data_IF_022708779023
#
_entry.id   IF_022708779023
#
_cell.length_a   1.000
_cell.length_b   1.000
_cell.length_c   1.000
_cell.angle_alpha   90.00
_cell.angle_beta   90.00
_cell.angle_gamma   90.00
#
_symmetry.space_group_name_H-M   'P 1'
#
loop_
_entity.id
_entity.type
_entity.pdbx_description
1 polymer ?
#
# COMPACT_ATOMS: atom_id res chain seq x y z
N UNK A 1 11.96 -30.83 7.19
CA UNK A 1 13.26 -29.41 7.10
C UNK A 1 13.89 -29.86 6.31
N UNK A 2 14.77 -30.45 4.92
CA UNK A 2 14.85 -29.82 3.59
C UNK A 2 13.81 -29.42 2.64
N UNK A 3 12.75 -29.34 2.62
CA UNK A 3 11.99 -28.57 1.65
C UNK A 3 12.02 -27.11 2.27
N UNK A 4 11.89 -26.74 3.55
CA UNK A 4 12.09 -24.93 3.57
C UNK A 4 12.96 -24.41 3.74
N UNK A 5 14.12 -25.27 3.16
CA UNK A 5 15.83 -24.78 2.85
C UNK A 5 15.45 -24.38 1.51
N UNK A 6 15.57 -25.15 0.19
CA UNK A 6 15.07 -24.78 -0.67
C UNK A 6 13.73 -23.24 -1.13
N UNK A 7 13.00 -23.20 -0.56
CA UNK A 7 12.02 -22.40 -0.49
C UNK A 7 12.70 -20.87 -0.15
N UNK A 8 13.37 -20.78 0.79
CA UNK A 8 14.63 -19.24 1.69
C UNK A 8 15.70 -19.75 0.52
N UNK A 9 16.23 -20.53 0.11
CA UNK A 9 17.36 -20.50 -0.80
C UNK A 9 16.20 -19.46 -2.36
N UNK A 10 15.52 -19.69 -2.79
CA UNK A 10 14.84 -19.16 -3.82
C UNK A 10 14.34 -18.12 -3.69
N UNK A 11 13.54 -17.66 -2.17
CA UNK A 11 13.49 -15.94 -2.23
C UNK A 11 15.23 -15.14 -2.07
N UNK A 12 15.96 -16.25 -1.57
CA UNK A 12 17.23 -15.04 -1.31
C UNK A 12 17.82 -15.00 -2.36
N UNK A 13 17.81 -16.19 -3.76
CA UNK A 13 17.98 -15.60 -5.25
C UNK A 13 17.64 -14.70 -5.76
N UNK A 14 15.86 -14.58 -5.72
CA UNK A 14 14.87 -13.93 -5.88
C UNK A 14 15.39 -12.29 -5.72
N UNK A 15 15.40 -12.51 -4.01
CA UNK A 15 16.05 -10.66 -3.39
C UNK A 15 17.43 -10.12 -3.95
N UNK A 16 18.43 -11.30 -4.03
CA UNK A 16 19.47 -11.16 -4.93
C UNK A 16 19.91 -10.65 -6.45
N UNK A 17 18.89 -11.26 -7.26
CA UNK A 17 18.12 -11.15 -8.41
C UNK A 17 18.09 -9.61 -8.75
N UNK A 18 16.74 -9.42 -7.53
CA UNK A 18 16.31 -7.86 -7.42
C UNK A 18 17.81 -6.73 -7.32
N UNK A 19 18.87 -6.92 -6.52
CA UNK A 19 19.68 -6.06 -6.03
C UNK A 19 20.48 -6.16 -7.06
N UNK A 20 20.72 -7.02 -8.53
CA UNK A 20 21.81 -6.73 -9.31
C UNK A 20 21.20 -5.98 -10.74
N UNK A 21 20.02 -5.53 -10.55
CA UNK A 21 19.33 -4.60 -11.54
C UNK A 21 19.70 -3.63 -11.84
N UNK A 22 20.94 -2.94 -11.39
CA UNK A 22 21.73 -1.46 -10.31
C UNK A 22 21.71 -0.52 -12.23
N UNK A 23 21.05 -0.57 -13.44
CA UNK A 23 21.18 0.34 -14.53
C UNK A 23 19.78 0.95 -14.28
N UNK A 24 18.77 0.97 -13.94
CA UNK A 24 17.31 1.76 -13.83
C UNK A 24 18.39 3.44 -13.06
N UNK A 25 18.30 4.11 -13.88
CA UNK A 25 17.79 5.28 -13.64
C UNK A 25 17.11 5.91 -11.97
N UNK A 26 15.71 5.07 -12.20
CA UNK A 26 14.60 5.34 -10.86
C UNK A 26 15.27 4.58 -9.94
N UNK A 27 14.50 4.94 -8.84
CA UNK A 27 15.18 5.33 -7.15
C UNK A 27 14.38 3.77 -6.61
N UNK A 28 14.99 2.93 -6.27
CA UNK A 28 14.31 1.43 -5.20
C UNK A 28 14.56 1.46 -4.32
N UNK A 29 13.27 1.49 -3.35
CA UNK A 29 13.25 1.63 -1.79
C UNK A 29 12.83 -0.29 -1.60
N UNK A 30 13.06 -0.52 -0.35
CA UNK A 30 13.08 -1.71 0.63
C UNK A 30 12.70 -1.22 1.51
N UNK A 31 11.38 -1.62 2.52
CA UNK A 31 11.06 -1.30 3.48
C UNK A 31 10.29 -2.16 4.41
N UNK A 32 10.64 -2.55 5.48
CA UNK A 32 10.63 -3.15 6.11
C UNK A 32 9.07 -2.72 7.58
N UNK A 33 8.06 -3.16 7.77
CA UNK A 33 7.17 -2.60 8.25
C UNK A 33 6.59 -3.15 9.49
N UNK A 34 6.38 -2.63 10.37
CA UNK A 34 5.89 -3.73 11.92
C UNK A 34 5.00 -2.85 12.73
N UNK A 35 3.45 -3.10 12.98
CA UNK A 35 2.74 -2.48 13.78
C UNK A 35 1.56 -3.28 14.22
N UNK A 36 0.35 -2.41 14.86
CA UNK A 36 -0.42 -3.50 15.08
C UNK A 36 -1.89 -2.44 14.85
N UNK A 37 -2.93 -2.89 15.06
CA UNK A 37 -4.26 -2.63 15.06
C UNK A 37 -5.64 -2.97 15.31
N UNK A 38 -6.77 -2.88 14.63
CA UNK A 38 -7.87 -3.06 14.68
C UNK A 38 -8.43 -4.19 13.83
N UNK A 39 -8.93 -5.10 13.58
CA UNK A 39 -10.35 -5.81 13.09
C UNK A 39 -11.70 -6.15 13.10
N UNK A 40 -12.72 -6.09 12.25
CA UNK A 40 -13.92 -6.56 12.57
C UNK A 40 -14.13 -7.10 11.42
N UNK A 41 -15.27 -7.77 11.41
CA UNK A 41 -16.09 -8.62 10.25
C UNK A 41 -17.29 -7.87 10.00
N UNK A 42 -17.67 -7.47 8.42
CA UNK A 42 -19.34 -7.13 8.21
C UNK A 42 -20.15 -8.46 8.08
N UNK A 43 -21.26 -8.63 8.98
CA UNK A 43 -21.67 -9.50 8.82
C UNK A 43 -23.23 -8.65 8.41
N UNK A 44 -23.69 -9.96 7.55
CA UNK A 44 -24.94 -9.62 6.56
C UNK A 44 -25.80 -11.23 6.79
N UNK A 45 -27.10 -10.80 7.49
CA UNK A 45 -27.50 -10.12 7.81
C UNK A 45 -26.93 -9.48 9.27
N UNK A 46 -27.04 -8.40 9.94
CA UNK A 46 -26.22 -7.70 10.85
C UNK A 46 -26.84 -8.23 12.16
N UNK A 47 -25.21 -8.69 12.64
CA UNK A 47 -25.18 -9.02 14.00
C UNK A 47 -24.17 -8.65 14.54
N UNK A 48 -24.44 -9.03 16.43
CA UNK A 48 -23.82 -7.96 16.94
C UNK A 48 -22.15 -8.67 16.92
N UNK A 49 -21.45 -7.92 16.65
CA UNK A 49 -19.94 -7.29 16.36
C UNK A 49 -18.89 -6.57 17.27
N UNK A 50 -18.16 -6.88 17.49
CA UNK A 50 -17.11 -5.66 18.67
C UNK A 50 -15.50 -5.72 17.48
N UNK A 51 -15.07 -5.03 17.42
CA UNK A 51 -13.63 -4.61 16.69
C UNK A 51 -12.61 -5.62 17.54
N UNK A 52 -12.11 -6.51 17.04
CA UNK A 52 -10.74 -6.97 17.49
C UNK A 52 -9.16 -6.15 17.72
N UNK A 53 -8.89 -5.96 19.02
CA UNK A 53 -7.94 -4.66 19.13
C UNK A 53 -6.21 -5.75 19.22
N UNK A 54 -5.63 -4.83 18.99
CA UNK A 54 -4.13 -5.29 19.04
C UNK A 54 -3.56 -6.51 17.97
N UNK A 55 -4.42 -6.12 17.09
CA UNK A 55 -3.68 -7.07 15.53
C UNK A 55 -2.78 -6.70 15.64
N UNK A 56 -1.88 -7.96 15.38
CA UNK A 56 -0.55 -7.87 14.83
C UNK A 56 -0.43 -7.48 13.64
N UNK A 57 1.06 -7.13 13.04
CA UNK A 57 1.01 -6.25 11.68
C UNK A 57 2.83 -6.84 11.40
N UNK A 58 3.26 -6.91 10.33
CA UNK A 58 4.61 -7.48 9.90
C UNK A 58 4.56 -7.62 8.00
N UNK A 59 5.51 -6.66 7.53
CA UNK A 59 5.70 -6.63 5.95
C UNK A 59 7.09 -6.33 5.35
N UNK A 60 7.30 -6.36 4.24
CA UNK A 60 7.87 -6.45 3.17
C UNK A 60 7.43 -5.38 2.16
N UNK A 61 8.08 -4.06 1.71
CA UNK A 61 7.39 -3.59 0.64
C UNK A 61 8.55 -2.97 -0.26
N UNK A 62 8.54 -3.57 -1.37
CA UNK A 62 9.08 -2.65 -2.42
C UNK A 62 8.81 -1.85 -3.13
N UNK A 63 9.41 -0.24 -3.28
CA UNK A 63 8.66 0.84 -4.04
C UNK A 63 9.75 1.27 -5.26
N UNK A 64 9.19 1.62 -6.50
CA UNK A 64 9.98 1.81 -7.56
C UNK A 64 9.13 3.03 -7.65
N UNK A 65 10.12 4.42 -7.73
CA UNK A 65 9.61 5.77 -7.78
C UNK A 65 10.66 6.39 -9.30
N UNK A 66 9.85 6.28 -9.90
CA UNK A 66 10.27 6.60 -11.36
C UNK A 66 10.76 8.18 -11.48
N UNK A 67 11.90 8.38 -12.59
CA UNK A 67 12.61 9.62 -12.82
C UNK A 67 11.87 10.13 -13.97
N UNK A 68 10.51 10.17 -14.42
CA UNK A 68 9.74 10.54 -15.22
C UNK A 68 8.94 12.03 -14.55
N UNK A 69 9.07 13.03 -14.72
CA UNK A 69 8.41 14.44 -14.16
C UNK A 69 6.81 14.42 -14.45
N UNK A 70 6.47 13.76 -15.47
CA UNK A 70 5.27 13.64 -15.56
C UNK A 70 4.47 12.50 -14.68
N UNK A 71 4.92 11.61 -13.92
CA UNK A 71 4.58 10.85 -13.07
C UNK A 71 4.79 11.19 -11.68
N UNK A 72 3.60 11.87 -11.21
CA UNK A 72 3.19 11.80 -9.48
C UNK A 72 3.18 10.69 -8.50
N UNK A 73 4.33 9.90 -8.05
CA UNK A 73 4.25 9.25 -7.16
C UNK A 73 5.11 7.88 -7.29
N UNK A 74 4.95 6.52 -6.46
CA UNK A 74 5.35 5.73 -6.88
C UNK A 74 4.78 4.27 -7.01
N UNK A 75 4.88 3.46 -7.44
CA UNK A 75 4.18 2.29 -7.62
C UNK A 75 5.87 1.41 -6.88
N UNK A 76 4.34 0.19 -6.11
CA UNK A 76 5.12 -1.05 -5.31
C UNK A 76 3.88 -1.96 -5.27
N UNK A 77 4.71 -3.26 -4.51
CA UNK A 77 4.30 -4.26 -4.24
C UNK A 77 4.53 -4.68 -2.25
N UNK A 78 3.57 -4.64 -1.71
CA UNK A 78 3.93 -5.17 -0.19
C UNK A 78 3.70 -6.69 -0.39
N UNK A 79 4.64 -6.95 1.03
CA UNK A 79 4.19 -8.96 1.32
C UNK A 79 3.93 -8.62 2.81
N UNK A 80 3.14 -8.56 3.23
CA UNK A 80 2.33 -8.37 4.96
C UNK A 80 1.93 -9.73 5.36
N UNK A 81 2.44 -10.16 6.51
CA UNK A 81 1.70 -10.89 7.42
C UNK A 81 0.73 -10.12 8.28
N UNK A 82 -0.53 -10.23 8.40
CA UNK A 82 -1.48 -9.33 8.92
C UNK A 82 -2.27 -10.62 10.28
N UNK A 83 -2.31 -10.20 11.14
CA UNK A 83 -3.82 -11.06 11.84
C UNK A 83 -5.06 -10.12 11.87
N UNK A 84 -6.16 -10.76 11.99
CA UNK A 84 -7.10 -10.32 11.38
C UNK A 84 -8.12 -11.10 12.39
N UNK A 85 -9.22 -10.80 12.55
CA UNK A 85 -10.35 -11.37 13.07
C UNK A 85 -11.58 -10.14 13.67
N UNK A 86 -12.20 -10.85 14.65
CA UNK A 86 -13.54 -10.63 15.09
C UNK A 86 -14.17 -10.61 16.45
N UNK A 87 -15.15 -10.17 17.28
CA UNK A 87 -15.63 -10.68 18.36
C UNK A 87 -17.33 -10.76 17.92
N UNK A 88 -18.09 -11.94 18.00
CA UNK A 88 -19.26 -12.08 17.71
C UNK A 88 -20.18 -12.37 18.96
N UNK A 89 -20.98 -11.88 18.61
CA UNK A 89 -22.11 -11.89 20.06
C UNK A 89 -23.03 -13.52 19.77
N UNK A 90 -22.86 -14.23 20.33
CA UNK A 90 -23.66 -15.51 19.99
C UNK A 90 -24.69 -15.89 20.87
N UNK A 91 -24.82 -14.97 22.14
CA UNK A 91 -25.51 -15.11 22.84
C UNK A 91 -25.97 -13.71 23.89
N UNK A 92 -26.90 -13.82 24.53
CA UNK A 92 -27.30 -12.50 25.43
C UNK A 92 -27.93 -12.89 26.70
N UNK A 93 -27.50 -12.93 27.85
CA UNK A 93 -28.51 -12.39 28.77
C UNK A 93 -28.98 -11.13 28.87
N UNK A 94 -30.64 -11.36 29.38
CA UNK A 94 -31.53 -10.21 29.26
C UNK A 94 -31.43 -9.61 30.88
N UNK A 95 -31.33 -8.85 31.49
CA UNK A 95 -31.73 -8.57 32.93
C UNK A 95 -32.48 -7.08 32.99
N UNK A 96 -33.62 -6.90 33.78
CA UNK A 96 -34.39 -6.07 33.55
C UNK A 96 -33.96 -5.01 35.20
N UNK A 97 -33.19 -3.59 34.85
CA UNK A 97 -33.05 -2.31 35.44
C UNK A 97 -33.57 -1.52 35.17
N UNK A 98 -34.36 -0.82 36.08
CA UNK A 98 -35.22 0.53 36.46
C UNK A 98 -35.70 0.35 34.77
N UNK A 99 -36.43 -0.30 34.40
CA UNK A 99 -37.81 -0.47 33.53
C UNK A 99 -36.92 -1.07 32.08
N UNK A 100 -35.74 -0.80 32.11
CA UNK A 100 -35.18 -1.22 31.24
C UNK A 100 -33.98 -2.20 30.60
N UNK A 101 -34.42 -3.10 29.45
CA UNK A 101 -33.15 -4.73 29.23
C UNK A 101 -32.18 -4.22 28.84
N UNK A 102 -31.51 -4.69 29.88
CA UNK A 102 -29.62 -4.56 29.98
C UNK A 102 -29.77 -5.57 28.97
N UNK A 103 -29.41 -6.23 27.87
CA UNK A 103 -28.35 -7.12 27.01
C UNK A 103 -26.74 -7.56 27.58
N UNK A 104 -26.45 -8.17 28.35
CA UNK A 104 -25.27 -8.47 28.17
C UNK A 104 -24.37 -9.56 26.95
N UNK A 105 -23.87 -9.60 26.11
CA UNK A 105 -23.24 -10.24 25.08
C UNK A 105 -22.43 -11.55 25.51
N UNK A 106 -22.43 -12.56 25.41
CA UNK A 106 -21.64 -13.75 25.05
C UNK A 106 -20.84 -13.73 23.95
N UNK A 107 -19.56 -13.39 23.76
CA UNK A 107 -18.62 -13.16 22.74
C UNK A 107 -17.82 -14.56 22.09
N UNK A 108 -18.00 -14.64 21.14
CA UNK A 108 -16.82 -15.66 20.50
C UNK A 108 -15.86 -14.79 19.61
N UNK A 109 -14.43 -15.27 19.80
CA UNK A 109 -13.43 -14.81 19.29
C UNK A 109 -12.84 -15.58 18.39
N UNK A 110 -12.54 -15.12 16.72
CA UNK A 110 -11.89 -15.82 16.04
C UNK A 110 -11.06 -15.35 15.51
N UNK A 111 -9.52 -15.45 15.64
CA UNK A 111 -8.52 -14.52 14.95
C UNK A 111 -8.29 -15.50 13.74
N UNK A 112 -7.91 -14.81 12.66
CA UNK A 112 -7.29 -15.23 11.50
C UNK A 112 -6.22 -14.56 11.19
N UNK A 113 -5.03 -15.45 10.87
CA UNK A 113 -3.77 -15.18 10.01
C UNK A 113 -3.48 -15.26 8.76
N UNK A 114 -3.18 -13.78 8.02
CA UNK A 114 -3.46 -14.06 6.63
C UNK A 114 -1.95 -12.68 6.04
N UNK A 115 -1.72 -13.73 4.90
CA UNK A 115 -0.39 -13.49 4.26
C UNK A 115 -1.81 -12.08 3.01
N UNK A 116 -1.19 -11.43 3.02
CA UNK A 116 -1.23 -10.09 1.95
C UNK A 116 -0.52 -9.89 1.21
N UNK A 117 -0.95 -9.52 -0.10
CA UNK A 117 -0.17 -8.67 -1.47
C UNK A 117 -0.25 -7.54 -1.82
N UNK A 118 -0.55 -6.45 -0.96
CA UNK A 118 -1.07 -5.06 -2.12
C UNK A 118 -0.33 -4.69 -3.19
N UNK A 119 -0.98 -4.73 -3.89
CA UNK A 119 -0.56 -3.57 -5.43
C UNK A 119 -0.31 -2.45 -5.29
N UNK A 120 0.68 -1.58 -4.87
CA UNK A 120 0.52 -0.29 -4.05
C UNK A 120 0.95 0.82 -5.23
N UNK A 121 -0.10 2.22 -5.44
CA UNK A 121 -0.15 3.26 -5.80
C UNK A 121 0.44 4.05 -4.86
N UNK A 122 1.63 4.89 -4.93
CA UNK A 122 1.62 6.14 -3.47
C UNK A 122 2.08 7.56 -4.25
N UNK A 123 0.98 7.98 -4.33
CA UNK A 123 1.44 9.54 -4.26
C UNK A 123 1.89 10.48 -3.31
N UNK A 124 3.16 11.31 -3.20
CA UNK A 124 3.57 11.41 -2.70
C UNK A 124 4.35 13.14 -2.65
N UNK A 125 4.50 13.65 -1.86
CA UNK A 125 5.58 15.57 -1.62
C UNK A 125 6.55 15.62 -0.65
N UNK A 126 7.51 15.68 -0.81
CA UNK A 126 8.60 16.03 0.12
C UNK A 126 8.44 17.10 0.71
N UNK A 127 9.19 17.85 1.84
CA UNK A 127 8.83 19.01 2.60
C UNK A 127 10.21 19.18 3.80
N UNK A 128 10.56 19.95 4.33
CA UNK A 128 11.86 20.39 4.66
C UNK A 128 13.09 20.24 3.77
N UNK A 129 13.03 20.63 2.40
CA UNK A 129 14.34 20.40 2.18
C UNK A 129 14.54 18.53 2.04
N UNK A 130 13.46 18.21 1.70
CA UNK A 130 13.40 16.94 1.00
C UNK A 130 13.92 15.52 2.25
N UNK A 131 14.14 16.20 3.52
CA UNK A 131 13.93 15.21 4.28
C UNK A 131 12.70 15.13 5.09
N UNK A 132 11.62 15.05 4.92
CA UNK A 132 10.37 14.90 5.34
C UNK A 132 9.61 14.43 4.16
N UNK A 133 9.14 13.17 3.74
CA UNK A 133 8.08 12.68 2.39
C UNK A 133 6.88 12.41 3.58
N UNK A 134 5.42 13.50 2.73
CA UNK A 134 4.63 13.10 3.24
C UNK A 134 3.79 12.20 1.82
N UNK A 135 3.31 11.36 2.32
CA UNK A 135 2.47 10.02 1.39
C UNK A 135 0.92 9.84 1.45
N UNK A 136 0.13 9.52 0.57
CA UNK A 136 -0.94 8.75 1.07
C UNK A 136 -1.09 7.74 -0.01
N UNK A 137 -1.30 6.36 0.57
CA UNK A 137 -1.27 5.26 -0.76
C UNK A 137 -2.96 4.53 -0.48
N UNK A 138 -3.05 4.02 -2.08
CA UNK A 138 -4.23 3.14 -2.42
C UNK A 138 -3.52 1.76 -2.82
N UNK A 139 -4.21 0.60 -2.90
CA UNK A 139 -3.74 -0.67 -3.04
C UNK A 139 -4.90 -1.53 -3.57
N UNK A 140 -4.60 -2.41 -4.25
CA UNK A 140 -5.32 -3.51 -4.78
C UNK A 140 -4.60 -4.45 -3.61
N UNK A 141 -5.51 -5.40 -2.71
CA UNK A 141 -5.08 -6.08 -2.10
C UNK A 141 -5.54 -7.50 -2.06
N UNK A 142 -4.81 -8.77 -2.17
CA UNK A 142 -4.90 -9.92 -2.83
C UNK A 142 -4.53 -10.42 -1.43
N UNK A 143 -5.94 -11.19 -0.95
CA UNK A 143 -4.83 -12.19 0.80
C UNK A 143 -4.84 -13.48 0.63
N UNK A 144 -4.16 -14.10 1.70
CA UNK A 144 -4.61 -15.63 1.44
C UNK A 144 -4.48 -16.10 3.42
N UNK A 145 -5.87 -16.54 3.83
CA UNK A 145 -5.68 -17.32 4.95
C UNK A 145 -4.78 -18.58 5.30
N UNK A 146 -3.92 -18.04 6.36
CA UNK A 146 -3.37 -19.03 6.77
C UNK A 146 -3.17 -20.41 7.58
N UNK A 147 -4.29 -19.56 8.94
CA UNK A 147 -4.31 -20.11 9.92
C UNK A 147 -5.49 -19.49 10.49
N UNK A 148 -6.21 -19.85 11.58
CA UNK A 148 -7.20 -19.25 12.28
C UNK A 148 -7.28 -19.73 14.11
N UNK A 149 -7.82 -19.07 14.71
CA UNK A 149 -8.15 -19.74 16.00
C UNK A 149 -9.29 -19.30 16.33
N UNK A 150 -9.85 -19.56 17.58
CA UNK A 150 -11.50 -19.58 17.90
C UNK A 150 -11.15 -19.38 19.83
N UNK A 151 -11.75 -18.82 20.22
CA UNK A 151 -12.32 -18.85 21.62
C UNK A 151 -13.44 -18.09 21.75
N UNK A 152 -14.25 -18.67 22.99
CA UNK A 152 -15.09 -18.14 23.51
C UNK A 152 -14.99 -17.88 25.04
N UNK A 153 -15.26 -16.34 25.37
CA UNK A 153 -15.44 -16.12 26.25
C UNK A 153 -16.04 -16.37 28.13
N UNK A 154 -16.53 -17.47 27.52
CA UNK A 154 -16.98 -18.33 28.76
C UNK A 154 -16.30 -19.64 28.25
N UNK A 155 -16.04 -20.18 29.94
CA UNK A 155 -14.96 -21.09 30.16
C UNK A 155 -15.67 -22.87 29.84
N UNK A 156 -16.81 -22.23 29.72
CA UNK A 156 -17.72 -23.50 29.38
C UNK A 156 -17.20 -24.18 27.58
N UNK A 157 -16.78 -23.76 27.02
CA UNK A 157 -16.43 -23.78 25.50
C UNK A 157 -14.91 -23.75 25.64
N UNK A 158 -14.47 -24.13 25.67
CA UNK A 158 -12.34 -23.86 25.16
C UNK A 158 -12.46 -23.59 23.78
N UNK A 159 -11.60 -22.87 23.77
CA UNK A 159 -11.39 -22.39 22.42
C UNK A 159 -10.03 -23.27 21.80
N UNK A 160 -9.84 -23.09 20.51
CA UNK A 160 -8.47 -24.00 19.59
C UNK A 160 -8.90 -23.75 18.64
N UNK A 161 -7.82 -24.27 17.53
CA UNK A 161 -7.65 -24.09 16.41
C UNK A 161 -8.69 -24.35 15.50
N UNK A 162 -8.95 -22.87 14.22
CA UNK A 162 -9.98 -23.22 13.69
C UNK A 162 -10.10 -24.46 12.68
N UNK A 163 -10.42 -25.50 12.16
CA UNK A 163 -10.45 -26.06 10.97
C UNK A 163 -11.47 -25.34 9.41
N UNK A 164 -9.99 -25.37 8.65
CA UNK A 164 -10.55 -24.50 7.43
C UNK A 164 -11.45 -25.22 6.66
N UNK A 165 -12.74 -25.69 6.27
CA UNK A 165 -13.50 -26.71 5.22
C UNK A 165 -13.35 -25.98 4.13
N UNK A 166 -13.59 -26.44 2.98
CA UNK A 166 -13.28 -25.94 1.69
C UNK A 166 -14.74 -25.56 1.37
N UNK A 167 -16.02 -26.40 1.93
CA UNK A 167 -17.22 -25.95 1.19
C UNK A 167 -17.91 -24.92 1.77
N UNK A 168 -17.31 -24.68 3.28
CA UNK A 168 -17.48 -23.59 4.59
C UNK A 168 -16.81 -22.30 3.92
N UNK A 169 -15.61 -22.25 3.88
CA UNK A 169 -14.62 -21.09 4.08
C UNK A 169 -13.75 -20.63 2.79
N UNK A 170 -14.08 -19.71 2.94
CA UNK A 170 -12.46 -19.02 1.70
C UNK A 170 -10.93 -18.16 2.36
N UNK A 171 -10.69 -19.46 1.63
CA UNK A 171 -8.97 -18.96 2.00
C UNK A 171 -8.24 -18.23 1.27
N UNK A 172 -9.16 -17.57 -0.28
CA UNK A 172 -8.44 -16.54 -0.42
C UNK A 172 -9.52 -15.31 -0.74
N UNK A 173 -8.96 -14.25 -0.40
CA UNK A 173 -9.72 -12.71 -0.11
C UNK A 173 -8.97 -11.78 -1.22
N UNK A 174 -9.55 -11.14 -1.41
CA UNK A 174 -9.36 -9.30 -2.14
C UNK A 174 -10.10 -8.19 -1.75
N UNK A 175 -9.51 -7.16 -1.70
CA UNK A 175 -10.28 -6.00 -1.25
C UNK A 175 -8.93 -4.71 -1.76
N UNK A 176 -9.73 -3.66 -1.33
CA UNK A 176 -8.24 -2.65 -1.43
C UNK A 176 -8.73 -2.06 -0.48
N UNK A 177 -7.02 -1.33 -0.29
CA UNK A 177 -6.39 -0.66 0.92
C UNK A 177 -6.21 0.84 0.73
N UNK A 178 -6.54 1.84 1.14
CA UNK A 178 -5.96 3.32 1.35
C UNK A 178 -5.58 3.40 2.76
N UNK A 179 -4.24 4.44 2.88
CA UNK A 179 -3.50 4.86 4.14
C UNK A 179 -3.10 6.37 3.63
N UNK A 180 -1.99 6.74 5.08
CA UNK A 180 -1.33 7.68 4.88
C UNK A 180 -0.26 7.69 6.11
N UNK A 181 0.67 8.48 5.29
CA UNK A 181 1.72 8.61 6.63
C UNK A 181 3.02 9.43 6.23
N UNK A 182 3.62 9.23 6.80
CA UNK A 182 4.73 9.78 6.51
C UNK A 182 6.28 10.02 6.78
N UNK A 183 7.37 9.71 5.99
CA UNK A 183 8.38 9.15 6.52
C UNK A 183 9.76 10.64 6.49
N UNK A 184 10.66 10.41 7.38
CA UNK A 184 11.96 11.29 7.55
C UNK A 184 13.12 10.21 7.00
N UNK A 185 13.70 11.24 6.21
CA UNK A 185 14.52 10.87 4.94
C UNK A 185 16.19 11.07 5.40
N UNK A 186 16.79 9.95 5.60
CA UNK A 186 18.32 10.31 6.80
C UNK A 186 18.93 9.37 6.03
N UNK A 187 19.67 10.08 4.51
CA UNK A 187 20.72 9.57 3.74
C UNK A 187 19.75 8.47 2.98
N UNK A 188 20.50 7.44 3.23
CA UNK A 188 19.92 6.02 2.17
C UNK A 188 18.50 5.47 2.94
N UNK A 189 18.69 5.60 4.42
CA UNK A 189 17.97 5.06 5.38
C UNK A 189 16.36 6.21 5.53
N UNK A 190 15.14 5.57 5.44
CA UNK A 190 14.26 5.85 5.53
C UNK A 190 13.19 5.68 6.53
N UNK A 191 13.22 6.26 7.74
CA UNK A 191 12.07 6.12 9.13
C UNK A 191 10.70 6.78 9.31
N UNK A 192 9.50 5.75 8.72
CA UNK A 192 8.25 6.44 9.20
C UNK A 192 6.97 5.80 9.41
N UNK A 193 5.70 6.71 9.51
CA UNK A 193 4.81 6.10 10.64
C UNK A 193 3.84 5.95 9.07
N UNK A 194 3.02 5.14 8.81
CA UNK A 194 1.95 4.78 8.23
C UNK A 194 0.62 3.95 8.73
N UNK A 195 -0.54 5.35 8.83
CA UNK A 195 -2.28 4.27 9.04
C UNK A 195 -2.76 4.02 7.58
N UNK A 196 -3.22 2.24 7.70
CA UNK A 196 -3.69 1.96 6.95
C UNK A 196 -5.49 1.42 7.38
N UNK A 197 -6.35 1.44 6.19
CA UNK A 197 -7.30 1.02 6.33
C UNK A 197 -7.46 -0.24 5.20
N UNK A 198 -7.32 -1.36 5.37
CA UNK A 198 -8.09 -2.50 4.72
C UNK A 198 -9.60 -2.65 4.35
N UNK A 199 -10.13 -2.38 3.36
CA UNK A 199 -11.72 -2.79 2.98
C UNK A 199 -11.29 -3.67 2.31
N UNK A 200 -12.22 -5.54 3.16
CA UNK A 200 -12.44 -6.48 2.32
C UNK A 200 -13.50 -6.66 1.29
N UNK A 201 -13.11 -7.29 0.34
CA UNK A 201 -14.51 -7.64 -0.67
C UNK A 201 -14.83 -8.99 -0.03
N UNK A 202 -14.00 -9.65 -0.23
CA UNK A 202 -14.39 -11.41 0.00
C UNK A 202 -15.12 -11.57 1.18
N UNK A 203 -15.41 -12.54 0.91
CA UNK A 203 -16.45 -13.02 2.54
C UNK A 203 -15.49 -13.97 3.01
N UNK A 204 -15.42 -14.14 4.30
CA UNK A 204 -14.66 -15.37 5.24
C UNK A 204 -15.39 -16.67 4.97
N UNK A 205 -16.51 -16.41 4.76
CA UNK A 205 -17.17 -17.86 4.84
C UNK A 205 -18.35 -17.68 3.65
N UNK A 206 -18.13 -19.48 2.83
CA UNK A 206 -18.86 -19.15 1.59
C UNK A 206 -20.38 -18.89 1.63
N UNK A 207 -21.14 -18.06 1.29
CA UNK A 207 -22.72 -18.79 1.51
C UNK A 207 -23.12 -18.81 -0.24
N UNK A 208 -22.37 -20.06 -0.89
CA UNK A 208 -22.58 -20.11 -1.75
C UNK A 208 -23.23 -21.80 -1.08
N UNK A 209 -22.97 -22.42 0.27
CA UNK A 209 -23.49 -23.48 -0.21
C UNK A 209 -24.38 -23.09 0.97
N UNK A 210 -26.00 -23.03 1.03
CA UNK A 210 -26.90 -23.16 1.27
C UNK A 210 -27.50 -24.54 2.13
N UNK A 211 -26.55 -25.84 1.71
CA UNK A 211 -27.07 -26.97 3.03
C UNK A 211 -26.22 -27.06 3.39
N UNK A 212 -25.13 -25.93 3.71
CA UNK A 212 -23.81 -26.95 4.59
C UNK A 212 -24.01 -26.28 6.01
N UNK A 213 -24.36 -27.38 6.98
CA UNK A 213 -25.25 -27.50 8.00
C UNK A 213 -23.88 -26.83 9.39
N UNK A 214 -24.00 -25.50 9.96
CA UNK A 214 -23.11 -25.54 11.09
C UNK A 214 -23.12 -26.34 11.82
N UNK A 215 -24.14 -27.01 12.26
CA UNK A 215 -24.49 -27.53 13.49
C UNK A 215 -23.36 -28.75 13.32
N UNK A 216 -22.97 -29.60 12.33
CA UNK A 216 -22.13 -30.77 12.52
C UNK A 216 -20.51 -29.96 12.28
N UNK A 217 -20.49 -28.68 12.71
CA UNK A 217 -18.75 -27.84 12.95
C UNK A 217 -18.73 -28.03 14.65
N UNK A 218 -19.80 -28.49 15.22
CA UNK A 218 -19.73 -28.20 16.77
C UNK A 218 -19.41 -26.66 17.19
N UNK A 219 -17.96 -26.91 17.88
CA UNK A 219 -18.01 -25.39 19.19
C UNK A 219 -16.93 -24.58 18.09
N UNK A 220 -16.51 -24.77 16.90
CA UNK A 220 -15.64 -24.26 16.05
C UNK A 220 -16.82 -23.22 15.22
N UNK A 221 -17.61 -23.14 14.63
CA UNK A 221 -18.32 -21.85 14.38
C UNK A 221 -19.52 -21.84 15.09
N UNK A 222 -20.21 -20.27 15.82
CA UNK A 222 -21.09 -20.46 16.54
C UNK A 222 -21.73 -19.97 15.41
N UNK A 223 -21.96 -19.72 14.15
CA UNK A 223 -23.41 -19.18 13.43
C UNK A 223 -23.96 -20.19 13.49
N UNK A 224 -26.03 -19.99 13.47
CA UNK A 224 -26.74 -21.19 13.21
C UNK A 224 -26.66 -20.78 11.89
N UNK A 225 -26.74 -19.91 10.80
CA UNK A 225 -27.24 -20.06 9.55
C UNK A 225 -25.68 -19.18 8.89
N UNK A 226 -24.96 -19.80 7.80
CA UNK A 226 -23.82 -19.28 7.13
C UNK A 226 -24.27 -17.55 6.56
N UNK A 227 -23.47 -17.04 7.72
CA UNK A 227 -24.06 -15.40 7.32
C UNK A 227 -23.92 -15.12 5.36
N UNK A 228 -24.30 -14.28 4.64
CA UNK A 228 -24.63 -14.00 3.32
C UNK A 228 -23.44 -13.23 2.84
N UNK A 229 -22.79 -11.94 3.70
CA UNK A 229 -21.42 -11.58 3.69
C UNK A 229 -20.86 -11.73 5.20
N UNK A 230 -19.32 -11.72 4.39
CA UNK A 230 -18.56 -11.66 6.07
C UNK A 230 -17.25 -11.34 5.40
N UNK A 231 -17.54 -10.16 5.33
CA UNK A 231 -15.82 -9.53 4.78
C UNK A 231 -15.26 -8.82 6.17
N UNK A 232 -14.16 -9.00 5.96
CA UNK A 232 -13.25 -8.46 7.09
C UNK A 232 -12.14 -7.61 7.01
N UNK A 233 -12.61 -6.06 7.57
CA UNK A 233 -11.72 -5.03 7.65
C UNK A 233 -10.96 -5.05 8.31
N UNK A 234 -9.81 -4.25 8.19
CA UNK A 234 -8.82 -3.92 9.48
C UNK A 234 -8.05 -2.48 9.20
N UNK A 235 -7.39 -1.94 10.56
CA UNK A 235 -6.81 -0.64 10.21
C UNK A 235 -6.09 -1.65 11.38
N UNK A 236 -4.78 -0.30 10.35
CA UNK A 236 -3.32 -0.72 11.08
C UNK A 236 -2.42 0.31 11.38
N UNK A 237 -1.62 0.82 12.59
CA UNK A 237 -0.99 1.64 12.68
C UNK A 237 0.30 1.27 12.32
N UNK A 238 1.68 1.47 11.86
CA UNK A 238 3.15 0.95 11.52
C UNK A 238 3.69 1.45 10.84
N UNK A 239 5.28 1.31 11.88
CA UNK A 239 6.00 1.74 11.89
C UNK A 239 6.94 1.60 10.61
N UNK A 240 8.01 2.02 9.73
CA UNK A 240 8.20 1.58 8.42
C UNK A 240 10.33 2.03 8.80
N UNK A 241 10.50 1.01 8.24
CA UNK A 241 12.30 1.23 8.04
C UNK A 241 12.60 0.73 6.67
N UNK A 242 13.16 1.82 5.87
CA UNK A 242 13.18 1.84 4.39
C UNK A 242 14.65 2.09 4.17
N UNK A 243 15.37 1.54 2.83
CA UNK A 243 16.54 1.37 2.03
C UNK A 243 16.51 2.12 1.26
N UNK A 244 17.17 3.24 0.84
CA UNK A 244 17.00 3.24 -0.60
C UNK A 244 18.45 3.02 -1.30
N UNK A 245 18.26 2.18 -2.56
CA UNK A 245 19.89 1.72 -3.64
C UNK A 245 19.98 2.96 -4.10
N UNK A 246 19.42 3.51 -4.50
CA UNK A 246 20.39 4.68 -5.64
C UNK A 246 20.92 6.11 -4.80
N UNK A 247 22.19 5.96 -4.74
CA UNK A 247 22.96 7.23 -4.31
C UNK A 247 23.28 8.31 -5.03
N UNK A 248 22.57 8.29 -5.97
CA UNK A 248 21.82 9.56 -6.29
C UNK A 248 21.09 10.42 -5.32
N UNK A 249 21.70 11.53 -4.94
CA UNK A 249 21.16 12.38 -3.78
C UNK A 249 19.60 12.62 -3.38
N UNK A 250 18.98 13.09 -3.16
CA UNK A 250 17.50 13.64 -2.68
C UNK A 250 17.41 14.10 -3.76
N UNK A 251 17.49 13.98 -5.08
CA UNK A 251 16.90 14.17 -6.45
C UNK A 251 15.39 13.92 -6.13
N UNK A 252 14.61 14.18 -5.30
CA UNK A 252 13.55 14.22 -5.38
C UNK A 252 13.07 14.79 -6.58
N UNK A 253 11.89 14.68 -6.97
CA UNK A 253 11.08 14.35 -8.20
C UNK A 253 10.71 16.39 -8.33
N UNK A 254 10.90 16.88 -7.58
CA UNK A 254 10.69 18.38 -7.23
C UNK A 254 11.81 19.41 -7.06
N UNK A 255 13.38 18.64 -7.18
CA UNK A 255 13.80 19.00 -8.04
C UNK A 255 13.58 19.96 -8.87
N UNK A 256 12.75 21.10 -9.47
CA UNK A 256 13.35 22.14 -10.52
C UNK A 256 14.07 21.99 -10.86
N UNK A 257 15.08 21.12 -11.92
CA UNK A 257 16.21 22.09 -12.40
C UNK A 257 15.97 22.88 -12.64
N UNK A 258 17.25 23.87 -12.21
CA UNK A 258 17.36 25.44 -12.61
C UNK A 258 17.46 24.66 -14.46
N UNK A 259 16.58 25.78 -14.90
CA UNK A 259 16.40 26.09 -16.31
C UNK A 259 17.83 26.24 -16.63
N UNK A 260 18.65 25.39 -17.81
CA UNK A 260 19.39 25.64 -18.02
C UNK A 260 20.06 26.71 -18.89
N UNK A 261 20.58 27.77 -18.10
CA UNK A 261 20.80 29.09 -18.77
C UNK A 261 21.17 28.43 -20.28
N UNK A 262 20.33 28.54 -20.89
CA UNK A 262 21.05 28.58 -22.39
C UNK A 262 22.60 29.25 -22.74
N UNK A 263 23.54 28.61 -23.05
CA UNK A 263 25.18 29.50 -22.54
C UNK A 263 24.81 30.57 -23.17
N UNK A 264 25.39 31.53 -22.56
CA UNK A 264 25.06 33.06 -23.34
C UNK A 264 25.95 32.81 -24.61
N UNK A 265 25.25 33.29 -25.39
CA UNK A 265 26.22 33.06 -26.81
C UNK A 265 27.01 34.34 -26.77
N UNK A 266 28.19 33.69 -26.63
CA UNK A 266 29.21 34.55 -26.11
C UNK A 266 29.37 35.39 -27.76
N UNK A 267 28.60 36.56 -27.92
CA UNK A 267 29.60 37.58 -29.52
C UNK A 267 30.45 37.38 -29.28
N UNK A 268 31.07 36.50 -30.47
CA UNK A 268 32.96 37.23 -30.71
C UNK A 268 33.04 37.88 -31.23
N UNK A 269 32.80 39.28 -30.72
CA UNK A 269 33.13 40.22 -31.39
C UNK A 269 34.18 40.55 -32.15
N UNK A 270 35.42 39.53 -31.88
CA UNK A 270 36.36 39.45 -33.28
C UNK A 270 36.20 39.50 -34.56
N UNK A 271 35.05 38.95 -34.86
CA UNK A 271 34.96 38.69 -35.84
C UNK A 271 33.81 39.55 -36.89
N UNK A 272 33.61 40.87 -36.37
CA UNK A 272 32.68 41.72 -36.63
C UNK A 272 34.07 42.96 -36.87
N UNK A 273 34.81 43.09 -36.58
CA UNK A 273 36.05 43.56 -36.87
C UNK A 273 37.10 43.98 -37.83
N UNK A 274 36.92 42.16 -38.31
CA UNK A 274 37.82 42.12 -40.03
C UNK A 274 36.72 42.57 -41.21
N UNK A 275 35.64 42.61 -40.70
CA UNK A 275 34.41 43.22 -41.98
C UNK A 275 34.61 44.68 -42.16
N UNK A 276 35.51 45.22 -41.63
CA UNK A 276 35.55 47.55 -41.67
C UNK A 276 36.51 47.60 -42.20
N UNK A 277 37.54 47.03 -43.33
CA UNK A 277 38.45 47.44 -43.98
C UNK A 277 38.69 46.88 -45.23
N UNK A 278 38.30 47.50 -46.34
CA UNK A 278 38.80 47.12 -47.75
C UNK A 278 37.79 47.78 -48.83
N UNK A 279 37.72 48.45 -49.03
CA UNK A 279 38.10 49.30 -50.54
C UNK A 279 35.89 49.19 -51.30
N UNK A 280 36.15 50.03 -52.36
CA UNK A 280 35.47 50.62 -52.98
C UNK A 280 35.46 49.69 -54.20
N UNK A 281 34.31 49.22 -54.58
CA UNK A 281 33.88 49.62 -56.25
C UNK A 281 32.71 49.51 -56.57
N UNK A 282 31.71 50.34 -56.75
CA UNK A 282 30.60 49.56 -58.21
C UNK A 282 29.66 48.79 -58.54
N UNK A 283 28.67 48.76 -58.33
CA UNK A 283 27.61 49.22 -59.30
C UNK A 283 26.00 48.27 -58.99
N UNK A 284 25.39 48.98 -59.22
CA UNK A 284 23.81 49.02 -59.77
C UNK A 284 23.05 47.63 -59.20
N UNK A 285 21.93 47.87 -59.11
CA UNK A 285 20.66 47.88 -59.40
C UNK A 285 19.75 47.08 -58.75
N UNK A 286 18.71 47.48 -58.74
CA UNK A 286 17.40 47.04 -58.69
C UNK A 286 16.58 45.78 -57.64
N UNK A 287 16.26 46.52 -56.75
CA UNK A 287 14.52 45.71 -56.63
C UNK A 287 13.78 44.62 -56.26
N UNK A 288 13.34 45.03 -55.50
CA UNK A 288 12.22 44.02 -55.03
C UNK A 288 11.99 44.13 -53.12
N UNK A 289 10.94 44.93 -53.05
CA UNK A 289 10.18 44.88 -52.20
C UNK A 289 9.34 43.04 -51.26
N UNK A 290 9.26 42.91 -50.11
CA UNK A 290 8.07 43.03 -49.90
C UNK A 290 7.92 42.33 -48.24
N UNK A 291 6.96 43.18 -47.52
CA UNK A 291 6.30 43.09 -46.46
C UNK A 291 5.82 41.77 -46.06
N UNK A 292 5.90 41.37 -45.05
CA UNK A 292 4.95 40.51 -44.05
C UNK A 292 5.00 40.65 -42.64
N UNK A 293 4.42 40.86 -41.80
CA UNK A 293 4.68 41.00 -40.28
C UNK A 293 3.70 39.53 -39.35
N UNK A 294 3.82 39.90 -38.15
CA UNK A 294 3.46 38.85 -37.34
C UNK A 294 1.98 38.03 -37.48
N UNK A 295 1.72 37.06 -36.93
CA UNK A 295 0.42 36.50 -36.69
C UNK A 295 0.68 35.84 -35.41
N UNK A 296 0.41 36.54 -34.03
CA UNK A 296 -0.11 36.23 -32.74
C UNK A 296 -1.20 35.07 -32.75
N UNK A 297 -1.35 34.02 -32.12
CA UNK A 297 -2.27 33.53 -31.32
C UNK A 297 -2.15 32.13 -30.64
N UNK A 298 -2.75 32.23 -29.59
CA UNK A 298 -3.61 31.89 -28.10
C UNK A 298 -2.82 30.76 -28.03
#
# INVERSE_FOLDING_TARGET
>A
MKRNRKIILVLMVLLFSLMVAERATAQHTLTLTGGTGLSNVRIYPAEETKWLWWTESAGISWRYYSDKPRFVGCVGVDLEYLERGFHYGYGYTAEMKDDKEIRTYQYYTRNVNSLMLPIVWQPHFYLANNHLRLFVEAAFVLSFNISSNYSYENDRYPGGVYEWKVPRDNRFGYGLSGGAGFAVLLGQVELGLKAKYNFGYSDLMKNRNKYYSNTTDGKENPFYYTPLRSPVDNINVMLTLGWRFNKRGFDAWYVVRPKREKPMQTFNFSAAQSNYGGSNSNSKSSGGSRTSAPAQRK
#
